data_IF_704124355989
#
_entry.id   IF_704124355989
#
_cell.length_a   1.000
_cell.length_b   1.000
_cell.length_c   1.000
_cell.angle_alpha   90.00
_cell.angle_beta   90.00
_cell.angle_gamma   90.00
#
_symmetry.space_group_name_H-M   'P 1'
#
loop_
_entity.id
_entity.type
_entity.pdbx_description
1 polymer ?
#
# COMPACT_ATOMS: atom_id res chain seq x y z
N UNK A 1 22.41 -17.42 -20.38
CA UNK A 1 22.96 -16.52 -19.44
C UNK A 1 22.99 -16.48 -17.98
N UNK A 2 22.41 -17.50 -16.87
CA UNK A 2 22.00 -17.05 -15.46
C UNK A 2 22.90 -16.57 -14.57
N UNK A 3 22.44 -15.41 -14.56
CA UNK A 3 23.22 -14.77 -13.42
C UNK A 3 22.54 -15.28 -12.03
N UNK A 4 23.76 -15.63 -11.18
CA UNK A 4 24.08 -16.12 -10.19
C UNK A 4 23.52 -15.17 -9.29
N UNK A 5 22.25 -15.88 -8.84
CA UNK A 5 21.53 -14.69 -7.35
C UNK A 5 22.67 -15.25 -5.83
N UNK A 6 23.74 -14.57 -6.31
CA UNK A 6 24.70 -13.89 -5.10
C UNK A 6 23.42 -13.86 -3.95
N UNK A 7 23.16 -15.03 -2.72
CA UNK A 7 22.02 -14.97 -1.98
C UNK A 7 22.60 -13.95 -0.64
N UNK A 8 21.51 -12.94 -0.75
CA UNK A 8 21.58 -12.06 0.76
C UNK A 8 21.04 -12.51 1.34
N UNK A 9 22.78 -13.33 1.99
CA UNK A 9 23.29 -13.99 3.66
C UNK A 9 22.21 -13.06 4.65
N UNK A 10 20.78 -13.82 5.19
CA UNK A 10 20.19 -13.58 6.36
C UNK A 10 21.41 -12.82 7.18
N UNK A 11 21.49 -11.58 7.26
CA UNK A 11 22.11 -11.54 8.80
C UNK A 11 21.13 -11.70 10.00
N UNK A 12 22.13 -12.71 10.82
CA UNK A 12 21.50 -13.26 12.04
C UNK A 12 21.89 -12.33 13.22
N UNK A 13 20.98 -12.38 14.07
CA UNK A 13 21.61 -11.09 14.82
C UNK A 13 22.47 -12.09 16.21
N UNK A 14 22.90 -11.31 16.97
CA UNK A 14 23.92 -12.37 17.90
C UNK A 14 22.88 -13.81 18.38
N UNK A 15 22.06 -13.37 18.66
CA UNK A 15 20.70 -14.06 19.16
C UNK A 15 20.06 -15.36 18.23
N UNK A 16 21.14 -15.57 16.76
CA UNK A 16 20.77 -16.12 15.83
C UNK A 16 19.27 -16.32 15.17
N UNK A 17 18.52 -14.90 15.57
CA UNK A 17 17.22 -14.52 14.89
C UNK A 17 17.67 -13.25 14.12
N UNK A 18 16.41 -13.85 12.95
CA UNK A 18 16.74 -13.18 11.55
C UNK A 18 16.67 -11.76 12.26
N UNK A 19 17.37 -10.62 11.34
CA UNK A 19 16.88 -9.30 11.38
C UNK A 19 15.54 -8.90 10.90
N UNK A 20 14.64 -8.47 10.99
CA UNK A 20 13.54 -7.74 10.52
C UNK A 20 13.57 -6.76 9.49
N UNK A 21 14.91 -6.02 10.55
CA UNK A 21 15.29 -4.91 9.08
C UNK A 21 16.85 -4.45 9.43
N UNK A 22 17.07 -4.32 8.23
CA UNK A 22 18.35 -3.54 7.30
C UNK A 22 19.22 -2.46 8.31
N UNK A 23 19.99 -3.27 8.76
CA UNK A 23 20.95 -1.74 9.38
C UNK A 23 21.16 -0.45 8.49
N UNK A 24 21.85 0.34 9.22
CA UNK A 24 21.86 1.73 8.39
C UNK A 24 22.79 1.64 7.33
N UNK A 25 23.86 1.11 7.28
CA UNK A 25 24.80 0.83 6.27
C UNK A 25 24.37 -0.07 5.41
N UNK A 26 23.37 -1.27 5.95
CA UNK A 26 23.02 -2.29 4.41
C UNK A 26 21.55 -1.30 4.01
N UNK A 27 21.06 -0.64 4.24
CA UNK A 27 19.99 0.76 3.53
C UNK A 27 20.66 1.14 2.70
N UNK A 28 22.00 1.92 3.09
CA UNK A 28 22.74 2.34 1.83
C UNK A 28 22.36 2.00 0.47
N UNK A 29 23.77 0.79 0.76
CA UNK A 29 23.93 -0.75 -0.17
C UNK A 29 23.12 -0.25 -1.34
N UNK A 30 21.82 -0.97 -0.49
CA UNK A 30 20.55 -1.60 -0.80
C UNK A 30 19.77 -0.75 -1.76
N UNK A 31 20.39 0.94 -1.20
CA UNK A 31 19.50 2.33 -1.98
C UNK A 31 20.19 2.53 -3.53
N UNK A 32 21.57 2.41 -3.53
CA UNK A 32 22.67 2.68 -4.22
C UNK A 32 22.32 1.83 -5.39
N UNK A 33 22.19 0.51 -5.19
CA UNK A 33 21.95 -0.64 -5.89
C UNK A 33 20.51 -0.71 -6.72
N UNK A 34 19.53 0.24 -6.38
CA UNK A 34 17.92 0.88 -7.06
C UNK A 34 17.99 1.79 -7.46
N UNK A 35 19.48 2.67 -7.41
CA UNK A 35 19.34 3.98 -7.89
C UNK A 35 20.09 3.53 -9.18
N UNK A 36 21.39 2.58 -8.86
CA UNK A 36 21.75 2.00 -10.49
C UNK A 36 20.99 1.23 -11.78
N UNK A 37 20.06 0.70 -10.96
CA UNK A 37 19.25 0.15 -11.98
C UNK A 37 18.22 0.98 -12.30
N UNK A 38 17.75 2.27 -11.52
CA UNK A 38 16.68 2.85 -12.04
C UNK A 38 16.89 3.21 -13.50
N UNK A 39 15.44 3.55 -14.21
CA UNK A 39 15.40 3.97 -15.75
C UNK A 39 14.76 5.41 -15.62
N UNK A 40 14.86 6.19 -15.87
CA UNK A 40 13.78 7.54 -16.40
C UNK A 40 13.85 7.94 -14.65
N UNK A 41 14.15 7.94 -14.06
CA UNK A 41 13.63 8.55 -12.69
C UNK A 41 12.89 7.11 -11.80
N UNK A 42 12.64 5.92 -12.36
CA UNK A 42 12.18 4.82 -11.32
C UNK A 42 13.16 4.16 -11.14
N UNK A 43 12.44 3.50 -9.86
CA UNK A 43 12.81 2.53 -8.84
C UNK A 43 12.43 1.19 -9.47
N UNK A 44 12.82 -0.04 -10.00
CA UNK A 44 12.53 -1.29 -10.46
C UNK A 44 11.22 -1.50 -9.62
N UNK A 45 11.15 -1.53 -8.09
CA UNK A 45 10.77 -2.01 -7.35
C UNK A 45 9.63 -1.16 -6.61
N UNK A 46 9.83 0.06 -6.94
CA UNK A 46 8.87 1.37 -6.15
C UNK A 46 7.48 1.54 -6.46
N UNK A 47 6.92 0.48 -7.19
CA UNK A 47 5.47 0.52 -7.69
C UNK A 47 4.76 -0.98 -7.11
N UNK A 48 4.93 -1.14 -5.93
CA UNK A 48 4.62 -2.22 -5.16
C UNK A 48 2.98 -1.70 -4.45
N UNK A 49 2.19 -2.54 -4.51
CA UNK A 49 0.79 -2.09 -4.00
C UNK A 49 -0.50 -2.19 -5.02
N UNK A 50 -1.56 -2.14 -4.57
CA UNK A 50 -2.88 -2.36 -5.45
C UNK A 50 -2.89 -0.93 -5.70
N UNK A 51 -3.14 -1.02 -7.44
CA UNK A 51 -3.29 0.29 -8.31
C UNK A 51 -5.12 0.50 -7.33
N UNK A 52 -5.25 1.97 -7.71
CA UNK A 52 -6.57 2.05 -6.98
C UNK A 52 -7.17 1.94 -8.09
N UNK A 53 -8.61 1.33 -8.21
CA UNK A 53 -9.50 1.10 -9.18
C UNK A 53 -11.06 1.69 -9.16
N UNK A 54 -11.25 2.62 -8.41
CA UNK A 54 -12.02 3.14 -8.03
C UNK A 54 -11.98 4.63 -8.05
N UNK A 55 -12.97 5.57 -8.87
CA UNK A 55 -12.59 7.29 -8.55
C UNK A 55 -13.26 7.31 -7.28
N UNK A 56 -12.97 8.83 -7.24
CA UNK A 56 -13.41 9.11 -5.69
C UNK A 56 -14.98 10.02 -5.81
N UNK A 57 -15.29 9.67 -7.15
CA UNK A 57 -16.96 10.33 -7.49
C UNK A 57 -17.96 8.62 -7.20
N UNK A 58 -16.91 7.69 -7.61
CA UNK A 58 -17.65 5.97 -7.85
C UNK A 58 -17.80 5.96 -6.21
N UNK A 59 -16.73 6.25 -5.11
CA UNK A 59 -17.04 5.89 -4.25
C UNK A 59 -18.13 7.21 -3.49
N UNK A 60 -18.26 8.51 -3.56
CA UNK A 60 -19.47 8.96 -3.48
C UNK A 60 -20.71 8.13 -3.80
N UNK A 61 -20.98 8.21 -5.07
CA UNK A 61 -22.29 7.25 -5.49
C UNK A 61 -22.38 6.47 -5.17
N UNK A 62 -21.81 5.47 -4.48
CA UNK A 62 -22.20 4.32 -3.80
C UNK A 62 -22.32 4.42 -2.72
N UNK A 63 -21.52 5.02 -1.94
CA UNK A 63 -22.03 5.76 -0.36
C UNK A 63 -23.40 6.43 -0.58
N UNK A 64 -24.04 6.95 -1.73
CA UNK A 64 -25.17 7.85 -1.94
C UNK A 64 -26.37 7.18 -2.02
N UNK A 65 -25.86 5.64 -2.43
CA UNK A 65 -26.77 4.81 -2.82
C UNK A 65 -27.39 4.09 -1.56
N UNK A 66 -26.41 3.53 -0.45
CA UNK A 66 -26.76 2.89 0.43
C UNK A 66 -28.21 3.85 1.41
N UNK A 67 -28.75 3.18 1.92
CA UNK A 67 -29.87 3.70 3.19
C UNK A 67 -29.19 4.85 4.46
N UNK A 68 -29.48 5.21 4.73
CA UNK A 68 -29.10 6.27 5.79
C UNK A 68 -29.00 5.87 6.77
N UNK A 69 -29.55 4.35 7.65
CA UNK A 69 -29.55 3.95 8.49
C UNK A 69 -28.21 2.92 8.69
N UNK A 70 -28.02 2.19 7.40
CA UNK A 70 -27.29 1.38 7.09
C UNK A 70 -25.74 2.27 6.89
N UNK A 71 -25.30 3.32 7.02
CA UNK A 71 -24.08 4.68 6.92
C UNK A 71 -23.45 4.46 8.38
N UNK A 72 -24.28 3.88 9.51
CA UNK A 72 -23.95 4.00 10.35
C UNK A 72 -22.27 3.71 11.03
N UNK A 73 -21.68 2.73 10.87
CA UNK A 73 -20.72 2.32 11.01
C UNK A 73 -19.47 1.44 9.66
N UNK A 74 -18.26 1.80 9.10
CA UNK A 74 -17.32 1.68 7.91
C UNK A 74 -17.62 0.19 8.18
N UNK A 75 -17.89 -0.78 8.95
CA UNK A 75 -18.20 -2.43 9.04
C UNK A 75 -19.45 -2.44 7.87
N UNK A 76 -21.00 -1.63 8.34
CA UNK A 76 -22.06 -1.81 7.11
C UNK A 76 -22.11 -1.00 6.23
N UNK A 77 -21.12 0.06 5.99
CA UNK A 77 -21.24 0.73 5.34
C UNK A 77 -20.32 -0.22 3.78
N UNK A 78 -19.36 -0.81 4.54
CA UNK A 78 -18.57 -1.67 3.47
C UNK A 78 -19.39 -2.69 2.80
N UNK A 79 -20.04 -3.24 3.76
CA UNK A 79 -21.01 -4.09 3.40
C UNK A 79 -22.09 -3.75 1.86
N UNK A 80 -23.03 -2.94 2.29
CA UNK A 80 -23.97 -2.04 1.41
C UNK A 80 -23.20 -1.58 0.46
N UNK A 81 -22.25 -1.27 0.32
CA UNK A 81 -21.45 -0.25 -0.56
C UNK A 81 -20.67 -1.26 -1.59
N UNK A 82 -20.59 -2.13 -1.10
CA UNK A 82 -19.57 -3.06 -1.77
C UNK A 82 -18.22 -2.41 -2.19
N UNK A 83 -17.80 -1.41 -1.14
CA UNK A 83 -16.29 -1.17 -0.69
C UNK A 83 -15.44 -1.24 0.04
N UNK A 84 -14.77 -1.74 0.17
CA UNK A 84 -13.55 -2.49 1.35
C UNK A 84 -13.52 -0.87 2.09
N UNK A 85 -13.57 -1.60 3.03
CA UNK A 85 -13.18 -0.62 4.66
C UNK A 85 -12.12 0.26 4.39
N UNK A 86 -11.11 -0.30 3.98
CA UNK A 86 -9.83 0.43 3.62
C UNK A 86 -9.77 1.43 2.75
N UNK A 87 -10.63 1.40 1.69
CA UNK A 87 -10.71 2.00 0.09
C UNK A 87 -11.64 3.27 1.07
N UNK A 88 -12.75 2.89 1.56
CA UNK A 88 -13.22 3.82 2.74
C UNK A 88 -12.51 5.10 3.51
N UNK A 89 -11.34 4.56 4.13
CA UNK A 89 -10.89 5.07 4.79
C UNK A 89 -9.78 5.85 4.50
N UNK A 90 -9.06 5.25 3.54
CA UNK A 90 -8.46 6.23 2.62
C UNK A 90 -8.59 7.18 1.90
N UNK A 91 -9.96 7.22 1.34
CA UNK A 91 -10.72 8.18 0.44
C UNK A 91 -10.82 9.51 1.91
N UNK A 92 -12.11 9.13 3.13
CA UNK A 92 -11.72 9.98 4.09
C UNK A 92 -10.26 10.92 4.56
N UNK A 93 -9.37 10.01 4.33
CA UNK A 93 -7.94 10.63 4.58
C UNK A 93 -7.53 11.70 3.43
N UNK A 94 -8.17 11.67 2.51
CA UNK A 94 -7.40 12.41 1.20
C UNK A 94 -8.04 13.16 0.72
N UNK A 95 -9.76 13.20 1.15
CA UNK A 95 -11.35 13.92 0.35
C UNK A 95 -11.77 14.66 1.73
N UNK A 96 -11.27 14.14 2.96
CA UNK A 96 -12.13 15.04 4.05
C UNK A 96 -13.21 14.27 4.55
N UNK A 97 -14.09 14.22 3.41
CA UNK A 97 -15.56 13.22 3.73
C UNK A 97 -15.65 12.30 2.65
N UNK A 98 -16.72 11.31 3.47
CA UNK A 98 -17.32 10.57 2.39
C UNK A 98 -18.95 10.71 1.92
N UNK A 99 -19.51 12.26 2.21
CA UNK A 99 -20.70 12.51 2.13
C UNK A 99 -20.53 13.38 0.85
N UNK A 100 -21.79 12.76 0.29
CA UNK A 100 -22.66 13.59 -0.74
C UNK A 100 -23.75 14.21 0.15
N UNK A 101 -24.17 15.16 -0.07
CA UNK A 101 -24.76 15.79 1.00
C UNK A 101 -26.26 15.95 0.85
#
# INVERSE_FOLDING_TARGET
>A
MRVAQAGLCATRNVDGRPERNLKLVQHRAVFVQLLERSQGGKIPYGNSGRKKTRTAEEIKAAVQAVPHHARQTTRTLAANSEIPKTTLLTHMKQHGTLKAR
#
